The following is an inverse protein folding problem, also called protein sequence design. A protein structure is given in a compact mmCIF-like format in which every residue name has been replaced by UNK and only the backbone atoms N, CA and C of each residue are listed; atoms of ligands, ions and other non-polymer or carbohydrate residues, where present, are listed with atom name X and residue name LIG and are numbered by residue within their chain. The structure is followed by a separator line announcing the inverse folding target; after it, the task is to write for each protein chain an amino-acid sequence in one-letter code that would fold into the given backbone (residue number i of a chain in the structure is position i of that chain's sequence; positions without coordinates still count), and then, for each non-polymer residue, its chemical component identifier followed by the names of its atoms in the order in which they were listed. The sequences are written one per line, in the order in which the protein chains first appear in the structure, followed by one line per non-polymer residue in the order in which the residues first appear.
data_IF_815633465560
#
_entry.id   IF_815633465560
#
_cell.length_a   1.000
_cell.length_b   1.000
_cell.length_c   1.000
_cell.angle_alpha   90.00
_cell.angle_beta   90.00
_cell.angle_gamma   90.00
#
_symmetry.space_group_name_H-M   'P 1'
#
loop_
_entity.id
_entity.type
_entity.pdbx_description
1 polymer ?
#
# COMPACT_ATOMS: atom_id res chain seq x y z
N UNK A 1 10.61 -0.85 -9.15
CA UNK A 1 9.72 -1.37 -7.98
C UNK A 1 8.29 -2.58 -7.76
N UNK A 2 8.17 -3.01 -6.55
CA UNK A 2 6.82 -4.31 -6.31
C UNK A 2 5.95 -3.43 -6.37
N UNK A 3 4.66 -3.62 -7.26
CA UNK A 3 3.40 -3.48 -7.01
C UNK A 3 2.78 -4.24 -7.03
N UNK A 4 1.37 -4.72 -5.99
CA UNK A 4 0.25 -5.23 -6.12
C UNK A 4 -0.80 -5.27 -6.92
N UNK A 5 -1.42 -5.58 -7.94
CA UNK A 5 -2.30 -4.69 -9.08
C UNK A 5 -3.72 -5.82 -8.03
N UNK A 6 -4.79 -5.21 -8.26
CA UNK A 6 -5.68 -6.01 -7.71
C UNK A 6 -6.64 -5.57 -8.96
N UNK A 7 -7.01 -6.53 -9.41
CA UNK A 7 -8.30 -7.04 -10.66
C UNK A 7 -9.90 -7.92 -10.36
N UNK A 8 -10.77 -7.52 -11.16
CA UNK A 8 -12.06 -7.72 -10.86
C UNK A 8 -11.98 -8.56 -12.70
N UNK A 9 -12.08 -9.92 -12.73
CA UNK A 9 -12.18 -10.67 -13.57
C UNK A 9 -14.13 -11.40 -13.27
N UNK A 10 -14.71 -11.62 -14.04
CA UNK A 10 -15.87 -12.67 -14.07
C UNK A 10 -16.43 -12.64 -12.36
N UNK A 11 -16.33 -11.01 -11.44
CA UNK A 11 -16.89 -10.96 -10.53
C UNK A 11 -15.70 -11.46 -9.68
N UNK A 12 -14.97 -12.15 -9.54
CA UNK A 12 -14.18 -12.45 -8.48
C UNK A 12 -12.98 -11.37 -8.59
N UNK A 13 -12.42 -11.22 -7.35
CA UNK A 13 -10.97 -10.72 -6.97
C UNK A 13 -9.97 -11.18 -7.19
N UNK A 14 -8.98 -10.67 -7.86
CA UNK A 14 -7.63 -11.57 -8.53
C UNK A 14 -6.42 -10.51 -8.46
N UNK A 15 -5.76 -10.80 -7.44
CA UNK A 15 -4.30 -10.37 -7.32
C UNK A 15 -2.78 -10.43 -8.08
N UNK A 16 -2.11 -9.67 -8.91
CA UNK A 16 -1.02 -10.31 -9.16
C UNK A 16 0.25 -9.07 -8.46
N UNK A 17 1.57 -9.79 -9.16
CA UNK A 17 2.96 -8.86 -8.69
C UNK A 17 3.48 -8.29 -9.77
N UNK A 18 3.47 -7.17 -9.53
CA UNK A 18 4.27 -6.65 -10.76
C UNK A 18 5.57 -5.91 -10.43
N UNK A 19 6.46 -6.18 -11.01
CA UNK A 19 7.95 -5.07 -11.21
C UNK A 19 7.88 -4.10 -12.07
N UNK A 20 7.54 -2.88 -11.45
CA UNK A 20 7.83 -1.75 -12.51
C UNK A 20 8.34 -0.18 -11.62
N UNK A 21 8.94 0.25 -12.37
CA UNK A 21 9.42 1.76 -12.71
C UNK A 21 7.98 3.10 -11.89
N UNK A 22 7.07 2.85 -12.31
CA UNK A 22 5.67 3.43 -11.92
C UNK A 22 4.88 2.96 -11.86
N UNK A 23 3.27 3.31 -11.00
CA UNK A 23 2.11 2.91 -10.78
C UNK A 23 1.33 2.85 -12.55
N UNK A 24 2.15 3.81 -13.24
CA UNK A 24 1.27 3.46 -14.48
C UNK A 24 1.81 2.34 -15.05
N UNK A 25 3.29 1.92 -15.46
CA UNK A 25 3.71 1.22 -15.65
C UNK A 25 3.27 -0.64 -15.26
N UNK A 26 2.94 -0.71 -13.95
CA UNK A 26 2.40 -1.89 -13.25
C UNK A 26 1.15 -2.10 -13.46
N UNK A 27 0.28 -0.77 -13.84
CA UNK A 27 -1.02 -1.32 -14.67
C UNK A 27 -0.62 -2.02 -16.03
N UNK A 28 0.06 -1.26 -17.11
CA UNK A 28 0.32 -1.61 -18.36
C UNK A 28 0.69 -3.14 -18.60
N UNK A 29 1.77 -3.67 -17.52
CA UNK A 29 2.47 -4.52 -17.40
C UNK A 29 1.42 -5.69 -16.44
N UNK A 30 0.43 -5.89 -15.89
CA UNK A 30 -0.82 -6.73 -15.53
C UNK A 30 -1.51 -6.57 -16.68
N UNK A 31 -1.57 -6.56 -17.62
CA UNK A 31 -2.83 -6.58 -18.93
C UNK A 31 -3.68 -5.91 -19.07
N UNK A 32 -3.50 -4.58 -18.38
CA UNK A 32 -4.72 -3.31 -19.05
C UNK A 32 -3.92 -2.90 -19.95
N UNK A 33 -4.43 -3.73 -21.11
CA UNK A 33 -3.95 -3.49 -22.73
C UNK A 33 -5.41 -1.97 -22.86
N UNK A 34 -4.70 -0.67 -22.56
CA UNK A 34 -5.31 0.80 -22.82
C UNK A 34 -5.07 0.56 -24.53
N UNK A 35 -4.18 -0.11 -24.93
CA UNK A 35 -4.97 -0.25 -26.54
C UNK A 35 -5.63 -1.38 -26.86
N UNK A 36 -6.80 -0.97 -26.56
CA UNK A 36 -8.11 -2.02 -27.85
C UNK A 36 -7.59 -1.71 -29.31
N UNK A 37 -6.25 -2.67 -29.83
CA UNK A 37 -6.69 -2.22 -30.91
C UNK A 37 -8.42 -2.89 -31.62
N UNK A 38 -8.33 -2.11 -32.37
CA UNK A 38 -9.61 -1.97 -33.37
C UNK A 38 -9.46 -3.34 -33.91
N UNK A 39 -10.09 -4.57 -33.46
CA UNK A 39 -9.49 -5.58 -34.77
C UNK A 39 -9.91 -6.83 -33.65
N UNK A 40 -10.22 -7.48 -32.67
CA UNK A 40 -10.72 -8.42 -32.81
C UNK A 40 -11.87 -9.15 -31.44
N UNK A 41 -12.33 -10.02 -31.82
CA UNK A 41 -13.86 -10.63 -31.47
C UNK A 41 -14.04 -10.48 -30.10
N UNK A 42 -15.66 -10.04 -29.24
CA UNK A 42 -16.16 -9.85 -28.11
C UNK A 42 -15.99 -11.01 -27.49
N UNK A 43 -15.13 -11.57 -26.59
CA UNK A 43 -14.94 -12.31 -25.25
C UNK A 43 -14.71 -11.13 -24.59
N UNK A 44 -15.45 -10.66 -24.39
CA UNK A 44 -15.12 -9.66 -22.97
C UNK A 44 -14.91 -9.77 -21.62
N UNK A 45 -14.13 -10.36 -21.19
CA UNK A 45 -13.70 -10.42 -19.81
C UNK A 45 -13.69 -9.23 -19.72
N UNK A 46 -14.60 -8.93 -19.03
CA UNK A 46 -14.39 -7.38 -17.63
C UNK A 46 -13.21 -7.92 -16.47
N UNK A 47 -11.80 -7.44 -17.43
CA UNK A 47 -11.03 -7.24 -16.57
C UNK A 47 -10.88 -5.63 -16.09
N UNK A 48 -11.43 -5.41 -14.53
CA UNK A 48 -10.89 -3.94 -14.32
C UNK A 48 -9.86 -3.94 -12.84
N UNK A 49 -9.29 -2.82 -13.06
CA UNK A 49 -8.27 -2.89 -12.11
C UNK A 49 -9.02 -1.80 -11.60
N UNK A 50 -8.83 -2.44 -10.07
CA UNK A 50 -9.79 -1.47 -9.20
C UNK A 50 -8.89 -1.14 -7.83
N UNK A 51 -7.28 -1.40 -7.77
CA UNK A 51 -6.48 -1.13 -7.16
C UNK A 51 -4.90 -1.18 -7.71
N UNK A 52 -4.06 -0.30 -7.21
CA UNK A 52 -2.72 -0.43 -7.32
C UNK A 52 -2.22 -0.21 -5.97
N UNK A 53 -1.24 -1.14 -5.24
CA UNK A 53 -0.79 -0.62 -3.90
C UNK A 53 1.26 -0.77 -4.00
N UNK A 54 2.12 -0.05 -3.69
CA UNK A 54 3.04 0.33 -4.00
C UNK A 54 3.80 -0.79 -2.88
N UNK A 55 4.35 -1.69 -2.71
CA UNK A 55 4.95 -2.68 -1.52
C UNK A 55 6.22 -2.41 -0.54
N UNK A 56 6.82 -1.23 -1.04
CA UNK A 56 8.00 -0.86 -0.27
C UNK A 56 7.04 0.73 0.61
N UNK A 57 6.20 1.27 -0.22
CA UNK A 57 5.48 2.27 0.49
C UNK A 57 4.78 1.56 1.56
N UNK A 58 4.22 0.44 1.22
CA UNK A 58 3.44 -0.38 2.45
C UNK A 58 4.22 -0.88 3.73
N UNK A 59 5.42 -1.26 3.42
CA UNK A 59 6.29 -1.67 4.01
C UNK A 59 6.49 -0.96 4.98
N UNK A 60 7.19 0.46 4.64
CA UNK A 60 7.59 1.81 5.17
C UNK A 60 6.64 2.35 5.91
N UNK A 61 5.53 2.48 6.09
CA UNK A 61 4.42 2.81 6.70
C UNK A 61 3.70 1.92 7.68
N UNK A 62 3.90 0.75 7.53
CA UNK A 62 4.17 -0.37 8.55
C UNK A 62 5.03 0.13 9.71
N UNK A 63 6.73 -0.10 9.18
CA UNK A 63 7.35 0.17 10.35
C UNK A 63 7.49 0.98 11.05
N UNK A 64 6.78 2.88 10.42
CA UNK A 64 6.69 3.92 11.20
C UNK A 64 5.66 3.77 12.06
N UNK A 65 4.47 2.69 11.93
CA UNK A 65 3.50 2.26 12.76
C UNK A 65 3.86 2.02 13.46
N UNK A 66 4.61 1.09 13.80
CA UNK A 66 5.37 -0.07 14.58
C UNK A 66 6.04 0.87 15.51
N UNK A 67 6.84 1.58 14.84
CA UNK A 67 7.96 2.98 15.59
C UNK A 67 6.94 3.65 16.49
N UNK A 68 6.06 4.13 16.20
CA UNK A 68 5.16 5.02 16.66
C UNK A 68 3.99 4.79 17.55
N UNK A 69 4.04 3.29 17.75
CA UNK A 69 3.67 2.48 19.27
C UNK A 69 4.80 2.14 20.22
N UNK A 70 5.40 2.41 19.66
CA UNK A 70 7.17 1.92 20.38
C UNK A 70 7.30 3.33 21.44
N UNK A 71 7.31 4.55 20.23
CA UNK A 71 7.29 5.56 21.10
C UNK A 71 5.70 6.39 21.62
N UNK A 72 5.35 5.78 21.90
CA UNK A 72 3.85 6.12 22.01
C UNK A 72 4.16 5.46 23.63
N UNK A 73 4.23 4.40 23.56
CA UNK A 73 4.59 3.90 24.87
C UNK A 73 5.39 3.77 25.84
N UNK A 74 6.63 4.02 25.34
CA UNK A 74 7.93 4.84 26.67
C UNK A 74 7.18 6.41 27.12
N UNK A 75 6.57 7.47 25.70
CA UNK A 75 6.08 8.66 26.33
C UNK A 75 4.96 8.15 27.03
N UNK A 76 4.22 7.23 27.51
CA UNK A 76 3.37 7.03 28.36
C UNK A 76 3.77 6.62 29.31
N UNK A 77 4.67 5.76 29.61
CA UNK A 77 5.82 5.55 30.71
C UNK A 77 6.58 6.24 31.39
N UNK A 78 7.01 7.51 30.70
CA UNK A 78 8.06 8.65 30.72
C UNK A 78 6.69 9.40 31.98
N UNK A 79 5.55 9.78 31.58
CA UNK A 79 4.66 10.48 32.37
C UNK A 79 4.05 9.68 33.23
N UNK A 80 4.29 7.95 33.63
CA UNK A 80 3.52 7.65 34.33
C UNK A 80 4.84 7.53 35.78
N UNK A 81 5.88 7.70 35.10
CA UNK A 81 7.04 8.07 36.27
C UNK A 81 7.47 9.47 36.64
N UNK A 82 6.58 10.59 36.41
CA UNK A 82 6.15 11.80 36.82
C UNK A 82 7.28 12.47 35.80
N UNK A 83 7.50 12.35 34.86
CA UNK A 83 8.12 12.99 33.78
C UNK A 83 7.50 13.73 32.51
N UNK A 84 7.53 14.97 32.67
CA UNK A 84 7.06 15.50 30.66
C UNK A 84 7.80 14.52 30.03
N UNK A 85 7.20 14.07 28.97
CA UNK A 85 7.60 13.08 27.95
C UNK A 85 7.84 13.92 26.73
N UNK A 86 8.02 15.19 26.73
CA UNK A 86 8.68 15.88 25.26
C UNK A 86 9.79 16.37 25.92
N UNK A 87 9.97 16.77 26.77
CA UNK A 87 11.27 17.68 27.58
C UNK A 87 11.66 17.22 28.89
N UNK A 88 11.56 15.99 29.60
CA UNK A 88 11.82 15.18 30.37
C UNK A 88 12.10 15.84 31.67
N UNK A 89 11.36 16.72 31.73
CA UNK A 89 11.45 17.08 33.07
C UNK A 89 10.64 16.96 34.23
N UNK A 90 10.92 16.49 35.16
CA UNK A 90 9.90 16.64 36.27
C UNK A 90 8.74 16.74 36.66
N UNK A 91 7.37 16.29 36.36
CA UNK A 91 6.19 16.96 36.65
C UNK A 91 6.03 17.61 38.15
N UNK A 92 5.87 18.72 38.36
CA UNK A 92 5.68 19.08 39.74
C UNK A 92 4.37 18.63 40.35
#
# INVERSE_FOLDING_TARGET
MLFVVETIEDNEKKYSVVESESLKGAMLQDGFDLLQTEGSTPNKVECSITGIYEVAQTNHLLEISRNAEVHRFYRERIKNLGFDSSTFKKLE
#
